data_IF_358394063116
#
_entry.id   IF_358394063116
#
_cell.length_a   1.000
_cell.length_b   1.000
_cell.length_c   1.000
_cell.angle_alpha   90.00
_cell.angle_beta   90.00
_cell.angle_gamma   90.00
#
_symmetry.space_group_name_H-M   'P 1'
#
loop_
_entity.id
_entity.type
_entity.pdbx_description
1 polymer ?
#
# COMPACT_ATOMS: atom_id res chain seq x y z
N UNK A 1 17.96 -11.30 5.06
CA UNK A 1 18.01 -9.96 3.84
C UNK A 1 18.97 -9.36 3.62
N UNK A 2 19.69 -8.48 4.66
CA UNK A 2 21.38 -8.18 4.46
C UNK A 2 22.02 -8.65 3.97
N UNK A 3 22.89 -9.72 4.30
CA UNK A 3 23.50 -10.40 3.92
C UNK A 3 23.41 -10.97 2.65
N UNK A 4 22.23 -11.35 2.23
CA UNK A 4 21.91 -11.79 0.77
C UNK A 4 22.03 -10.72 0.10
N UNK A 5 21.65 -9.38 0.24
CA UNK A 5 21.88 -8.12 -0.60
C UNK A 5 23.40 -7.72 -0.76
N UNK A 6 24.05 -7.91 0.18
CA UNK A 6 25.32 -7.65 0.45
C UNK A 6 26.39 -8.90 -0.39
N UNK A 7 26.09 -10.08 -0.24
CA UNK A 7 26.96 -11.14 -1.17
C UNK A 7 26.73 -10.95 -3.06
N UNK A 8 24.82 -10.85 -2.69
CA UNK A 8 24.59 -10.49 -4.42
C UNK A 8 25.43 -9.02 -5.01
N UNK A 9 25.80 -8.22 -4.29
CA UNK A 9 26.25 -7.03 -4.67
C UNK A 9 27.99 -7.23 -4.64
N UNK A 10 28.60 -7.69 -3.95
CA UNK A 10 29.54 -8.32 -3.97
C UNK A 10 30.50 -9.17 -5.19
N UNK A 11 29.26 -10.48 -4.97
CA UNK A 11 29.29 -11.63 -6.38
C UNK A 11 29.55 -11.23 -7.58
N UNK A 12 28.46 -9.99 -7.83
CA UNK A 12 28.45 -9.34 -8.74
C UNK A 12 29.30 -8.27 -9.30
N UNK A 13 29.74 -7.56 -8.64
CA UNK A 13 31.06 -6.65 -8.62
C UNK A 13 32.53 -7.46 -8.41
N UNK A 14 32.53 -8.72 -8.39
CA UNK A 14 33.60 -9.22 -8.38
C UNK A 14 33.51 -9.94 -9.27
N UNK A 15 32.48 -10.29 -10.00
CA UNK A 15 32.25 -10.76 -11.33
C UNK A 15 32.61 -9.58 -12.74
N UNK A 16 33.03 -8.35 -12.35
CA UNK A 16 33.49 -7.45 -12.88
C UNK A 16 32.36 -6.83 -13.41
N UNK A 17 31.02 -6.65 -12.45
CA UNK A 17 29.64 -6.21 -12.59
C UNK A 17 29.44 -5.75 -14.35
N UNK A 18 29.97 -7.20 -15.34
CA UNK A 18 29.79 -6.80 -16.50
C UNK A 18 28.28 -6.70 -17.26
N UNK A 19 27.63 -6.69 -18.16
CA UNK A 19 26.33 -6.77 -18.93
C UNK A 19 26.06 -8.07 -19.47
N UNK A 20 24.98 -8.55 -19.34
CA UNK A 20 24.76 -9.81 -19.66
C UNK A 20 24.05 -10.71 -18.62
N UNK A 21 24.15 -12.12 -18.82
CA UNK A 21 23.58 -13.11 -18.10
C UNK A 21 23.83 -12.85 -16.24
N UNK A 22 25.18 -12.62 -15.83
CA UNK A 22 25.35 -12.18 -14.93
C UNK A 22 24.30 -11.08 -13.81
N UNK A 23 24.31 -10.11 -14.89
CA UNK A 23 23.47 -8.59 -14.61
C UNK A 23 21.94 -9.05 -14.21
N UNK A 24 21.58 -10.48 -15.44
CA UNK A 24 20.12 -10.71 -14.66
C UNK A 24 20.05 -11.59 -13.60
N UNK A 25 21.36 -12.12 -13.58
CA UNK A 25 21.38 -13.07 -12.32
C UNK A 25 21.46 -12.18 -10.72
N UNK A 26 22.13 -11.10 -11.24
CA UNK A 26 22.58 -10.69 -9.42
C UNK A 26 20.92 -9.77 -9.62
N UNK A 27 20.27 -9.02 -10.47
CA UNK A 27 18.70 -8.59 -10.34
C UNK A 27 17.77 -9.64 -9.56
N UNK A 28 17.81 -10.61 -10.57
CA UNK A 28 16.98 -12.21 -9.95
C UNK A 28 16.85 -12.42 -8.41
N UNK A 29 18.53 -12.29 -7.99
CA UNK A 29 18.95 -12.65 -6.98
C UNK A 29 18.49 -11.76 -5.89
N UNK A 30 18.76 -10.32 -6.33
CA UNK A 30 18.26 -9.52 -5.62
C UNK A 30 16.65 -8.92 -5.28
N UNK A 31 16.41 -9.42 -5.89
CA UNK A 31 14.70 -9.52 -6.64
C UNK A 31 14.09 -10.99 -5.60
N UNK A 32 14.12 -11.88 -5.17
CA UNK A 32 14.08 -12.94 -4.52
C UNK A 32 13.75 -12.66 -3.06
N UNK A 33 13.92 -12.15 -1.99
CA UNK A 33 13.76 -12.20 -0.82
C UNK A 33 12.02 -10.98 -0.75
N UNK A 34 11.72 -10.46 -1.80
CA UNK A 34 10.54 -9.55 -2.14
C UNK A 34 9.64 -10.86 -2.92
N UNK A 35 10.20 -11.66 -3.86
CA UNK A 35 9.28 -12.47 -4.12
C UNK A 35 8.80 -13.60 -3.10
N UNK A 36 10.00 -13.78 -2.36
CA UNK A 36 9.20 -14.59 -1.48
C UNK A 36 8.77 -14.50 -0.17
N UNK A 37 8.64 -12.91 -0.31
CA UNK A 37 7.46 -12.18 0.99
C UNK A 37 6.51 -11.92 0.37
N UNK A 38 6.18 -12.10 -0.93
CA UNK A 38 5.03 -11.94 -1.71
C UNK A 38 4.37 -13.14 -1.74
N UNK A 39 4.77 -14.46 -2.34
CA UNK A 39 4.77 -16.09 -2.82
C UNK A 39 3.99 -17.02 -1.50
N UNK A 40 5.07 -16.66 -0.78
CA UNK A 40 5.41 -17.78 0.54
C UNK A 40 4.10 -17.46 1.02
N UNK A 41 3.36 -16.46 1.58
CA UNK A 41 2.21 -16.18 2.18
C UNK A 41 1.29 -16.93 1.39
N UNK A 42 0.98 -17.39 0.17
CA UNK A 42 0.18 -17.73 -0.70
C UNK A 42 0.26 -19.50 -0.45
N UNK A 43 1.33 -19.50 -0.64
CA UNK A 43 1.93 -21.66 -0.22
C UNK A 43 1.83 -21.83 1.22
N UNK A 44 1.81 -21.05 1.84
CA UNK A 44 2.20 -21.10 3.36
C UNK A 44 1.35 -20.22 4.55
N UNK A 45 0.18 -19.35 4.47
CA UNK A 45 -0.64 -18.35 5.07
C UNK A 45 0.16 -18.31 6.48
N UNK A 46 0.75 -19.06 7.61
CA UNK A 46 1.18 -18.92 8.54
C UNK A 46 2.46 -18.46 8.44
N UNK A 47 3.35 -18.36 7.22
CA UNK A 47 4.38 -17.94 7.25
C UNK A 47 4.59 -16.50 7.30
N UNK A 48 5.40 -15.97 8.32
CA UNK A 48 6.31 -14.90 8.73
C UNK A 48 7.61 -14.41 7.85
N UNK A 49 6.78 -14.82 6.69
CA UNK A 49 8.96 -14.87 5.74
C UNK A 49 8.43 -13.09 4.73
N UNK A 50 9.01 -12.37 5.52
CA UNK A 50 9.18 -10.70 5.39
C UNK A 50 9.36 -10.08 6.41
N UNK A 51 9.53 -9.04 6.37
CA UNK A 51 9.53 -7.46 7.19
C UNK A 51 8.87 -6.50 6.72
N UNK A 52 8.33 -5.47 7.62
CA UNK A 52 8.02 -4.33 7.13
C UNK A 52 9.30 -3.36 6.39
N UNK A 53 9.20 -2.83 4.83
CA UNK A 53 10.25 -2.09 4.27
C UNK A 53 11.14 -3.28 3.27
N UNK A 54 10.88 -4.09 3.26
CA UNK A 54 11.28 -5.20 2.40
C UNK A 54 11.11 -4.41 0.82
N UNK A 55 9.88 -4.08 0.76
CA UNK A 55 9.62 -3.34 -0.61
C UNK A 55 10.29 -2.35 -0.81
N UNK A 56 10.41 -1.47 -0.12
CA UNK A 56 11.45 -0.31 -0.74
C UNK A 56 12.87 -0.61 -0.39
N UNK A 57 13.07 -1.72 0.56
CA UNK A 57 14.92 -1.53 0.92
C UNK A 57 15.26 -2.59 -0.24
N UNK A 58 14.40 -2.98 -1.21
CA UNK A 58 14.66 -3.84 -2.41
C UNK A 58 14.99 -2.79 -3.37
N UNK A 59 14.37 -2.29 -3.95
CA UNK A 59 13.83 -0.84 -5.08
C UNK A 59 15.99 -0.02 -4.73
N UNK A 60 16.41 0.03 -3.39
CA UNK A 60 17.72 0.59 -3.41
C UNK A 60 18.56 -0.66 -3.30
N UNK A 61 18.49 -1.80 -3.20
CA UNK A 61 19.34 -2.83 -3.09
C UNK A 61 19.08 -3.11 -4.76
N UNK A 62 18.61 -2.68 -5.39
CA UNK A 62 18.37 -2.76 -6.83
C UNK A 62 19.29 -1.57 -8.04
N UNK A 63 18.93 -0.63 -7.28
CA UNK A 63 19.87 1.06 -7.42
C UNK A 63 21.39 0.55 -7.59
N UNK A 64 21.85 -0.07 -6.41
CA UNK A 64 23.19 -0.60 -6.20
C UNK A 64 23.72 -1.25 -7.34
N UNK A 65 22.80 -2.05 -7.81
CA UNK A 65 23.35 -2.98 -8.84
C UNK A 65 23.44 -2.66 -10.42
N UNK A 66 22.16 -1.97 -10.38
CA UNK A 66 21.76 -0.86 -11.74
C UNK A 66 23.46 0.07 -12.14
N UNK A 67 23.50 0.75 -10.79
CA UNK A 67 24.42 1.60 -10.83
C UNK A 67 25.91 1.10 -11.27
N UNK A 68 25.90 -0.18 -10.73
CA UNK A 68 27.65 -0.75 -10.72
C UNK A 68 27.73 -1.36 -12.31
N UNK A 69 26.41 -1.96 -12.90
CA UNK A 69 26.37 -2.21 -14.42
C UNK A 69 26.38 -1.08 -15.03
N UNK A 70 25.97 0.34 -14.99
CA UNK A 70 26.05 1.39 -15.57
C UNK A 70 27.28 1.74 -15.63
N UNK A 71 28.62 1.50 -14.50
CA UNK A 71 29.51 2.08 -14.04
C UNK A 71 29.25 3.18 -13.61
N UNK A 72 28.45 3.66 -12.60
CA UNK A 72 28.20 5.07 -12.18
C UNK A 72 28.78 4.89 -11.20
N UNK A 73 29.08 3.84 -9.93
CA UNK A 73 29.70 3.70 -8.91
C UNK A 73 30.52 2.33 -9.01
N UNK A 74 31.62 3.08 -7.94
CA UNK A 74 32.94 1.96 -7.51
C UNK A 74 31.74 1.08 -6.65
N UNK A 75 32.54 -0.29 -5.97
CA UNK A 75 31.65 -1.15 -5.38
C UNK A 75 31.65 -0.58 -3.91
N UNK A 76 30.83 -0.32 -3.39
CA UNK A 76 30.32 0.23 -1.84
C UNK A 76 31.00 -0.42 -0.92
N UNK A 77 31.46 0.40 0.08
CA UNK A 77 31.85 0.03 1.25
C UNK A 77 30.69 -0.60 2.29
N UNK A 78 30.95 -1.79 3.16
CA UNK A 78 30.05 -2.56 4.17
C UNK A 78 29.36 -1.57 4.41
N UNK A 79 30.35 -0.91 5.17
CA UNK A 79 29.35 0.57 5.99
C UNK A 79 27.98 1.33 5.18
N UNK A 80 28.96 2.25 4.31
CA UNK A 80 28.24 2.81 3.52
C UNK A 80 26.64 1.94 2.77
N UNK A 81 27.23 0.81 2.21
CA UNK A 81 25.87 0.18 1.74
C UNK A 81 24.77 -0.57 2.74
N UNK A 82 25.22 -0.52 3.87
CA UNK A 82 24.05 -1.25 5.01
C UNK A 82 23.39 -0.32 5.13
N UNK A 83 24.04 1.34 5.15
CA UNK A 83 23.46 2.69 5.96
C UNK A 83 22.64 2.83 5.01
N UNK A 84 22.76 3.16 3.44
CA UNK A 84 21.77 3.11 2.34
C UNK A 84 20.95 2.11 2.45
N UNK A 85 21.30 0.65 2.73
CA UNK A 85 19.79 0.16 2.52
C UNK A 85 19.06 0.24 3.97
N UNK A 86 19.42 0.25 4.60
CA UNK A 86 18.66 0.50 6.35
C UNK A 86 19.03 2.00 6.72
N UNK A 87 18.66 3.29 5.99
CA UNK A 87 18.59 3.87 6.30
C UNK A 87 17.02 4.15 7.33
N UNK A 88 17.16 4.57 8.35
CA UNK A 88 15.95 3.99 9.21
C UNK A 88 14.70 5.06 9.44
N UNK A 89 15.06 6.18 8.76
CA UNK A 89 14.33 7.62 8.52
C UNK A 89 13.02 6.56 7.53
N UNK A 90 13.38 6.30 6.27
CA UNK A 90 12.86 6.04 5.22
C UNK A 90 12.52 4.51 5.03
N UNK A 91 12.99 3.39 6.53
CA UNK A 91 13.15 2.22 5.65
C UNK A 91 11.74 1.59 5.49
N UNK A 92 10.71 1.58 6.48
CA UNK A 92 9.17 1.23 6.18
C UNK A 92 8.47 1.30 5.10
N UNK A 93 8.58 2.87 4.75
CA UNK A 93 7.98 3.50 3.53
C UNK A 93 8.21 4.33 3.06
N UNK A 94 9.13 5.02 3.33
CA UNK A 94 10.00 6.62 3.03
C UNK A 94 10.59 6.53 1.59
N UNK A 95 10.69 7.74 1.50
CA UNK A 95 11.05 7.96 0.04
C UNK A 95 12.40 7.21 -0.57
N UNK A 96 12.14 6.64 -1.89
CA UNK A 96 12.75 5.51 -2.44
C UNK A 96 13.93 6.65 -3.01
N UNK A 97 15.27 6.02 -2.21
CA UNK A 97 16.47 6.91 -2.66
C UNK A 97 17.31 6.19 -3.04
N UNK A 98 18.55 7.25 -4.16
CA UNK A 98 19.58 6.54 -4.98
C UNK A 98 21.11 6.51 -4.46
N UNK A 99 21.79 5.37 -4.65
CA UNK A 99 22.80 5.47 -3.76
C UNK A 99 24.03 6.29 -4.03
N UNK A 100 24.23 6.80 -5.23
CA UNK A 100 24.73 8.14 -5.31
C UNK A 100 24.59 9.33 -4.75
N UNK A 101 23.54 9.61 -4.95
CA UNK A 101 22.65 10.57 -4.11
C UNK A 101 22.81 10.70 -2.53
N UNK A 102 22.71 9.71 -2.32
CA UNK A 102 22.83 9.56 -0.66
C UNK A 102 23.92 9.87 0.03
N UNK A 103 24.71 8.86 -1.13
CA UNK A 103 25.83 8.68 -0.76
C UNK A 103 26.81 10.40 -0.31
N UNK A 104 26.36 11.04 -1.45
CA UNK A 104 27.00 12.42 -1.25
C UNK A 104 26.49 13.16 0.14
N UNK A 105 25.89 13.50 0.29
CA UNK A 105 25.21 13.88 1.50
C UNK A 105 25.87 13.05 2.98
N UNK A 106 26.12 11.46 2.93
CA UNK A 106 25.85 10.70 3.88
C UNK A 106 27.63 10.96 3.97
N UNK A 107 28.70 11.48 3.05
CA UNK A 107 30.16 11.69 2.94
C UNK A 107 30.14 12.89 3.59
N UNK A 108 29.45 14.17 3.50
CA UNK A 108 29.42 15.35 3.63
C UNK A 108 29.14 15.96 5.18
N UNK A 109 30.38 16.51 5.45
CA UNK A 109 30.21 17.05 7.06
C UNK A 109 29.42 18.29 6.98
N UNK A 110 28.86 18.85 8.05
CA UNK A 110 27.73 20.30 8.13
C UNK A 110 28.72 20.62 9.23
N UNK A 111 28.12 22.34 8.50
CA UNK A 111 28.52 23.32 9.76
C UNK A 111 27.30 23.45 10.00
N UNK A 112 27.38 24.81 11.54
CA UNK A 112 26.54 24.83 12.32
C UNK A 112 25.56 25.01 11.23
N UNK A 113 25.50 25.99 10.37
CA UNK A 113 24.50 27.01 9.76
C UNK A 113 23.65 25.88 8.84
N UNK A 114 24.23 25.01 7.98
CA UNK A 114 23.62 23.98 7.51
C UNK A 114 22.99 23.36 8.35
N UNK A 115 23.26 22.97 9.95
CA UNK A 115 22.45 22.09 10.44
C UNK A 115 21.35 23.32 11.19
N UNK A 116 21.79 24.13 11.12
CA UNK A 116 19.94 25.15 12.01
C UNK A 116 19.39 25.22 10.63
N UNK A 117 19.51 25.35 9.15
CA UNK A 117 18.64 25.41 8.41
C UNK A 117 17.81 24.33 8.16
N UNK A 118 18.59 23.01 8.20
CA UNK A 118 18.14 22.01 8.12
C UNK A 118 17.25 21.44 9.45
N UNK A 119 17.64 21.58 10.50
CA UNK A 119 16.76 21.83 11.46
C UNK A 119 15.38 22.49 11.51
N UNK A 120 15.54 23.59 11.14
CA UNK A 120 14.63 24.68 10.06
C UNK A 120 13.29 24.22 9.49
N UNK A 121 14.06 23.65 8.54
CA UNK A 121 12.97 23.06 7.40
C UNK A 121 12.67 21.71 7.87
N UNK A 122 13.36 20.82 8.59
CA UNK A 122 12.77 19.49 9.51
C UNK A 122 11.44 19.33 10.27
N UNK A 123 11.34 20.70 11.38
CA UNK A 123 10.84 21.55 12.28
C UNK A 123 8.99 21.43 11.43
N UNK A 124 9.56 22.15 9.98
CA UNK A 124 7.87 22.51 9.33
C UNK A 124 7.97 21.23 8.52
N UNK A 125 8.19 20.30 7.77
CA UNK A 125 7.87 19.02 8.20
C UNK A 125 7.32 18.00 8.62
N UNK A 126 7.62 18.30 9.93
CA UNK A 126 7.58 17.25 11.00
C UNK A 126 6.22 17.87 11.56
N UNK A 127 5.59 19.09 11.88
CA UNK A 127 4.34 19.98 11.93
C UNK A 127 3.29 19.61 10.63
N UNK A 128 3.90 19.92 9.89
CA UNK A 128 3.27 19.88 8.57
C UNK A 128 2.82 17.61 8.65
N UNK A 129 3.37 17.04 9.05
CA UNK A 129 2.82 15.47 9.21
C UNK A 129 1.89 15.55 10.18
N UNK A 130 2.33 16.07 11.48
CA UNK A 130 1.20 15.73 12.49
C UNK A 130 0.05 16.30 11.90
N UNK A 131 -0.07 17.87 11.21
CA UNK A 131 -1.57 18.26 10.56
C UNK A 131 -2.17 17.07 9.54
N UNK A 132 -1.17 16.50 8.66
CA UNK A 132 -1.60 15.57 7.36
C UNK A 132 -2.26 14.43 7.81
N UNK A 133 -1.60 13.37 8.70
CA UNK A 133 -2.10 12.47 9.22
C UNK A 133 -2.69 12.57 10.44
N UNK A 134 -2.61 13.14 11.46
CA UNK A 134 -3.41 13.03 12.76
C UNK A 134 -4.36 13.40 12.56
N UNK A 135 -4.72 14.69 12.43
CA UNK A 135 -5.82 15.22 12.20
C UNK A 135 -6.63 15.03 10.55
N UNK A 136 -5.72 15.51 9.59
CA UNK A 136 -6.39 15.88 8.40
C UNK A 136 -7.38 14.22 8.10
N UNK A 137 -6.16 13.29 8.19
CA UNK A 137 -6.41 12.00 7.22
C UNK A 137 -7.31 11.41 8.17
N UNK A 138 -7.25 11.34 9.83
CA UNK A 138 -7.58 10.83 10.72
C UNK A 138 -9.24 11.16 10.46
N UNK A 139 -9.53 12.43 10.59
CA UNK A 139 -10.92 13.29 10.41
C UNK A 139 -11.72 12.58 9.22
N UNK A 140 -10.93 12.26 7.80
CA UNK A 140 -11.37 11.99 6.30
C UNK A 140 -11.54 10.30 6.42
N UNK A 141 -11.14 9.44 7.39
CA UNK A 141 -11.46 8.40 7.84
C UNK A 141 -12.43 7.92 8.16
N UNK A 142 -12.45 8.47 9.21
CA UNK A 142 -13.86 8.40 10.75
C UNK A 142 -14.93 8.94 10.29
N UNK A 143 -14.69 10.27 9.58
CA UNK A 143 -16.04 10.84 9.37
C UNK A 143 -16.71 10.86 7.79
N UNK A 144 -15.63 10.36 7.29
CA UNK A 144 -16.18 10.47 5.48
C UNK A 144 -16.05 9.22 5.12
N UNK A 145 -14.77 8.48 4.89
CA UNK A 145 -14.78 7.19 4.42
C UNK A 145 -15.11 5.94 4.74
N UNK A 146 -15.38 5.93 6.09
CA UNK A 146 -15.79 4.42 6.89
C UNK A 146 -17.33 4.67 6.76
N UNK A 147 -17.94 5.86 6.86
CA UNK A 147 -19.47 5.89 6.61
C UNK A 147 -19.85 5.89 5.12
N UNK A 148 -19.00 6.19 4.28
CA UNK A 148 -19.03 6.02 2.73
C UNK A 148 -19.03 4.55 2.16
N UNK A 149 -18.20 3.49 3.23
CA UNK A 149 -17.80 2.31 2.49
C UNK A 149 -18.89 1.52 3.13
N UNK A 150 -19.80 1.62 4.15
CA UNK A 150 -21.19 1.30 4.74
C UNK A 150 -22.57 0.41 4.31
N UNK A 151 -22.26 1.69 2.80
CA UNK A 151 -23.14 1.28 1.84
C UNK A 151 -22.85 1.04 0.53
N UNK A 152 -23.52 -0.24 0.30
CA UNK A 152 -23.64 -0.79 -1.08
C UNK A 152 -24.07 -0.10 -2.29
N UNK A 153 -24.43 0.83 -2.07
CA UNK A 153 -25.29 2.11 -3.09
C UNK A 153 -24.31 2.78 -4.16
N UNK A 154 -24.58 2.86 -5.18
CA UNK A 154 -23.29 3.59 -6.03
C UNK A 154 -23.39 5.11 -5.71
N UNK A 155 -24.01 6.16 -4.90
CA UNK A 155 -23.85 7.28 -4.85
C UNK A 155 -22.48 7.36 -3.16
N UNK A 156 -23.16 6.18 -2.15
CA UNK A 156 -21.69 5.51 -1.73
C UNK A 156 -20.68 5.34 -1.86
N UNK A 157 -20.89 4.67 -3.33
CA UNK A 157 -19.27 4.40 -4.03
C UNK A 157 -18.66 5.38 -4.21
N UNK A 158 -19.05 6.16 -5.12
CA UNK A 158 -18.72 7.45 -5.80
C UNK A 158 -18.40 8.95 -4.75
N UNK A 159 -19.08 8.54 -3.45
CA UNK A 159 -18.28 9.47 -1.55
C UNK A 159 -17.30 8.63 -1.71
N UNK A 160 -17.29 7.74 -1.79
CA UNK A 160 -16.22 6.35 -1.36
C UNK A 160 -15.07 6.99 -2.16
N UNK A 161 -14.90 6.70 -3.30
CA UNK A 161 -13.81 7.17 -4.12
C UNK A 161 -13.10 8.65 -3.88
N UNK A 162 -13.69 9.52 -3.74
CA UNK A 162 -12.89 10.79 -3.57
C UNK A 162 -12.70 11.10 -1.75
N UNK A 163 -13.55 10.55 -1.13
CA UNK A 163 -12.77 10.12 0.36
C UNK A 163 -11.61 9.24 0.41
N UNK A 164 -11.40 8.14 -0.10
CA UNK A 164 -10.10 7.38 -0.12
C UNK A 164 -8.67 8.24 -1.02
N UNK A 165 -9.20 8.64 -1.93
CA UNK A 165 -8.33 9.89 -3.13
C UNK A 165 -7.47 10.74 -2.02
N UNK A 166 -8.34 11.48 -1.34
CA UNK A 166 -7.94 12.32 0.00
C UNK A 166 -7.11 12.07 1.01
N UNK A 167 -7.69 10.75 1.78
CA UNK A 167 -7.10 10.16 2.65
C UNK A 167 -5.84 9.67 2.49
N UNK A 168 -6.18 8.82 1.29
CA UNK A 168 -4.62 8.36 1.31
C UNK A 168 -3.13 9.48 0.71
N UNK A 169 -3.92 10.20 0.22
CA UNK A 169 -2.69 11.19 0.08
C UNK A 169 -2.21 11.62 1.51
N UNK A 170 -3.42 12.30 1.88
CA UNK A 170 -2.97 12.90 3.57
C UNK A 170 -2.59 11.78 4.16
N UNK A 171 -2.55 10.86 4.46
CA UNK A 171 -2.15 9.85 5.20
C UNK A 171 -0.51 9.52 5.14
N UNK A 172 -0.17 9.22 3.33
CA UNK A 172 1.11 9.08 3.10
C UNK A 172 1.78 10.02 2.65
N UNK A 173 1.27 11.26 2.45
CA UNK A 173 1.96 12.21 2.56
C UNK A 173 2.41 12.92 3.96
N UNK A 174 1.77 13.18 4.87
CA UNK A 174 1.41 13.02 6.50
C UNK A 174 2.73 11.99 6.72
N UNK A 175 3.12 10.84 6.46
CA UNK A 175 4.06 9.69 6.84
C UNK A 175 5.40 10.08 5.65
N UNK A 176 5.22 10.57 4.79
CA UNK A 176 6.66 10.81 3.78
C UNK A 176 7.18 12.37 4.38
N UNK A 177 6.15 13.00 4.74
CA UNK A 177 6.81 14.55 5.58
C UNK A 177 7.89 14.24 7.00
N UNK A 178 7.30 13.10 7.64
CA UNK A 178 8.08 12.56 8.93
C UNK A 178 9.02 11.67 8.39
N UNK A 179 9.44 11.21 7.19
CA UNK A 179 10.50 10.33 7.24
C UNK A 179 11.80 11.02 6.88
N UNK A 180 11.20 12.57 5.91
CA UNK A 180 11.51 13.14 4.88
C UNK A 180 12.55 14.16 6.37
N UNK A 181 11.78 15.01 7.21
CA UNK A 181 11.87 15.45 8.44
C UNK A 181 13.34 14.82 8.82
N UNK A 182 13.18 13.75 9.54
CA UNK A 182 13.62 13.13 10.22
C UNK A 182 15.30 12.80 9.11
N UNK A 183 15.18 12.16 8.35
CA UNK A 183 16.26 12.50 7.27
C UNK A 183 17.19 13.67 7.31
N UNK A 184 16.71 14.89 6.95
CA UNK A 184 17.55 16.18 7.10
C UNK A 184 17.83 16.21 8.64
N UNK A 185 17.20 15.61 9.88
CA UNK A 185 18.26 15.91 11.10
C UNK A 185 19.43 15.00 11.09
N UNK A 186 19.75 13.74 10.25
CA UNK A 186 20.51 13.31 9.96
C UNK A 186 21.50 13.83 8.98
N UNK A 187 21.27 15.00 8.34
CA UNK A 187 21.76 15.44 6.87
C UNK A 187 21.68 14.82 6.23
N UNK A 188 20.87 14.03 5.53
CA UNK A 188 20.24 13.58 4.27
C UNK A 188 19.11 14.17 3.79
N UNK A 189 19.04 14.35 2.76
CA UNK A 189 18.28 15.70 2.20
C UNK A 189 17.63 14.54 1.41
N UNK A 190 16.82 13.52 1.84
CA UNK A 190 15.50 12.93 1.13
C UNK A 190 14.45 13.36 0.50
N UNK A 191 14.64 12.89 -0.79
CA UNK A 191 13.61 13.84 -2.33
C UNK A 191 12.44 13.32 -1.69
N UNK A 192 11.64 14.26 -2.25
CA UNK A 192 9.99 14.65 -1.98
C UNK A 192 8.99 13.39 -2.57
N UNK A 193 8.53 13.17 -1.84
CA UNK A 193 7.67 12.38 -2.09
C UNK A 193 6.23 13.04 -3.22
N UNK A 194 5.86 14.14 -2.63
CA UNK A 194 4.09 14.58 -3.07
C UNK A 194 4.81 15.65 -3.66
N UNK A 195 3.70 16.45 -5.14
CA UNK A 195 4.05 18.09 -5.41
C UNK A 195 2.59 18.23 -5.69
N UNK A 196 1.79 18.86 -4.52
CA UNK A 196 0.46 19.14 -5.33
C UNK A 196 0.03 18.55 -6.25
N UNK A 197 -0.31 17.18 -6.09
CA UNK A 197 -0.58 15.87 -7.10
C UNK A 197 -2.07 16.05 -7.84
N UNK A 198 -3.16 16.53 -6.91
CA UNK A 198 -4.33 16.53 -7.57
C UNK A 198 -4.58 18.05 -8.76
N UNK A 199 -3.63 18.93 -8.72
CA UNK A 199 -3.71 19.97 -9.53
C UNK A 199 -2.62 19.52 -10.54
N UNK A 200 -2.48 18.66 -10.96
CA UNK A 200 -2.00 18.13 -12.10
C UNK A 200 -2.88 18.43 -13.65
N UNK A 201 -2.18 18.71 -14.59
CA UNK A 201 -3.03 19.16 -15.72
C UNK A 201 -3.35 17.82 -16.23
N UNK A 202 -2.61 17.12 -16.46
CA UNK A 202 -2.98 15.48 -16.91
C UNK A 202 -2.06 14.27 -16.46
N UNK A 203 -2.13 13.54 -16.85
CA UNK A 203 -1.67 12.06 -15.82
C UNK A 203 -0.15 12.30 -16.05
N UNK A 204 0.46 12.52 -16.97
CA UNK A 204 1.78 12.97 -16.98
C UNK A 204 2.70 13.73 -15.86
N UNK A 205 1.81 14.65 -16.07
CA UNK A 205 2.05 15.74 -14.67
C UNK A 205 1.67 15.23 -13.79
N UNK A 206 0.72 14.28 -13.51
CA UNK A 206 0.26 13.42 -11.57
C UNK A 206 1.47 12.93 -11.21
N UNK A 207 1.84 11.90 -12.17
CA UNK A 207 3.08 10.98 -11.86
C UNK A 207 4.37 11.54 -11.30
N UNK A 208 4.64 13.00 -12.28
CA UNK A 208 6.23 13.83 -11.53
C UNK A 208 5.51 14.49 -10.00
N UNK A 209 3.87 14.34 -9.51
CA UNK A 209 4.12 15.02 -8.11
C UNK A 209 3.31 13.83 -7.26
N UNK A 210 2.76 12.60 -7.65
CA UNK A 210 2.03 11.65 -7.20
C UNK A 210 3.62 10.72 -6.97
N UNK A 211 4.05 10.31 -5.44
CA UNK A 211 4.86 9.26 -4.67
C UNK A 211 6.12 8.89 -5.83
N UNK A 212 6.93 10.57 -6.01
CA UNK A 212 8.03 10.60 -6.97
C UNK A 212 8.59 10.07 -7.35
N UNK A 213 9.52 9.72 -5.83
CA UNK A 213 10.68 8.45 -5.75
C UNK A 213 10.19 7.29 -6.15
N UNK A 214 9.10 6.53 -6.24
CA UNK A 214 8.59 5.55 -6.75
C UNK A 214 8.59 5.19 -8.42
N UNK A 215 7.89 6.72 -8.82
CA UNK A 215 7.13 7.38 -10.14
C UNK A 215 8.89 6.81 -11.32
N UNK A 216 9.89 7.70 -10.52
CA UNK A 216 11.02 8.07 -10.73
C UNK A 216 11.83 6.77 -11.24
N UNK A 217 11.89 5.92 -9.98
CA UNK A 217 12.81 4.75 -9.73
C UNK A 217 11.95 3.92 -11.06
N UNK A 218 10.71 3.56 -11.45
CA UNK A 218 10.30 2.93 -12.08
C UNK A 218 10.55 3.83 -13.38
N UNK A 219 10.39 4.92 -13.69
CA UNK A 219 10.69 5.59 -15.13
C UNK A 219 12.16 5.54 -15.44
N UNK A 220 13.71 5.68 -14.79
CA UNK A 220 14.53 5.08 -14.80
C UNK A 220 15.43 3.98 -15.18
N UNK A 221 15.10 2.97 -14.63
CA UNK A 221 14.87 1.49 -14.04
C UNK A 221 14.29 0.95 -14.88
N UNK A 222 13.53 0.96 -15.22
CA UNK A 222 12.22 0.14 -15.99
C UNK A 222 11.84 0.68 -17.48
N UNK A 223 11.11 1.95 -17.54
CA UNK A 223 10.84 2.66 -18.72
C UNK A 223 11.83 2.76 -19.28
N UNK A 224 12.72 3.68 -19.45
CA UNK A 224 13.94 4.06 -19.80
C UNK A 224 14.97 3.09 -20.25
N UNK A 225 14.99 2.03 -19.55
CA UNK A 225 15.35 1.02 -19.97
C UNK A 225 15.28 -0.09 -20.88
N UNK A 226 14.04 -0.07 -21.25
CA UNK A 226 13.00 -1.02 -22.17
C UNK A 226 13.76 0.03 -23.06
N UNK A 227 13.11 1.28 -23.28
CA UNK A 227 12.97 1.93 -24.57
C UNK A 227 14.67 2.12 -25.06
N UNK A 228 15.88 2.29 -24.35
CA UNK A 228 17.17 2.44 -24.92
C UNK A 228 17.30 0.95 -25.23
N UNK A 229 16.73 -0.63 -24.89
CA UNK A 229 16.78 -1.59 -25.58
C UNK A 229 16.70 -2.05 -26.33
N UNK A 230 14.78 -1.66 -26.54
CA UNK A 230 14.22 -1.48 -27.91
C UNK A 230 14.73 -0.54 -28.89
N UNK A 231 15.03 0.15 -28.67
CA UNK A 231 16.03 1.34 -30.03
C UNK A 231 16.80 0.83 -30.41
N UNK A 232 18.32 0.48 -29.61
CA UNK A 232 19.25 -0.29 -29.94
C UNK A 232 18.85 -1.32 -30.32
N UNK A 233 17.68 -2.67 -30.13
CA UNK A 233 17.85 -3.52 -30.54
C UNK A 233 16.89 -3.00 -31.69
N UNK A 234 16.38 -2.41 -32.38
CA UNK A 234 15.54 -1.92 -33.26
C UNK A 234 14.06 -3.19 -33.24
N UNK A 235 13.88 -3.14 -32.06
CA UNK A 235 12.55 -4.38 -31.73
C UNK A 235 11.01 -3.49 -32.74
N UNK A 236 10.89 -2.84 -32.74
CA UNK A 236 9.64 -1.95 -33.43
C UNK A 236 9.80 -1.26 -33.88
N UNK A 237 8.94 -0.75 -35.31
CA UNK A 237 9.33 -0.05 -36.34
C UNK A 237 8.97 1.47 -36.33
N UNK A 238 8.23 1.52 -35.03
CA UNK A 238 8.25 2.77 -34.62
C UNK A 238 8.41 3.20 -33.22
N UNK A 239 8.41 4.29 -32.80
CA UNK A 239 9.09 4.40 -31.38
C UNK A 239 8.04 4.53 -30.18
N UNK A 240 6.76 4.94 -31.18
CA UNK A 240 5.78 5.26 -30.65
C UNK A 240 4.86 3.89 -29.85
N UNK A 241 5.08 3.33 -30.59
CA UNK A 241 4.56 1.39 -29.97
C UNK A 241 5.57 0.90 -29.02
N UNK A 242 6.95 1.51 -28.75
CA UNK A 242 7.79 1.09 -27.79
C UNK A 242 7.49 1.75 -26.77
N UNK A 243 6.97 3.15 -27.10
CA UNK A 243 6.59 3.94 -25.90
C UNK A 243 5.28 3.69 -24.99
N UNK A 244 4.35 2.94 -25.44
CA UNK A 244 3.43 2.54 -25.15
C UNK A 244 3.12 1.57 -24.32
N UNK A 245 4.04 0.35 -25.09
CA UNK A 245 4.76 -0.89 -24.44
C UNK A 245 5.20 -0.81 -22.83
N UNK A 246 6.25 0.22 -23.22
CA UNK A 246 7.18 0.39 -22.40
C UNK A 246 5.93 0.97 -20.91
N UNK A 247 5.05 2.05 -21.32
CA UNK A 247 4.38 2.18 -20.35
C UNK A 247 3.49 1.08 -19.63
N UNK A 248 3.09 0.28 -20.18
CA UNK A 248 2.15 -1.37 -19.73
C UNK A 248 2.83 -2.17 -18.99
N UNK A 249 4.45 -2.26 -19.56
CA UNK A 249 5.63 -2.76 -18.50
C UNK A 249 5.93 -1.73 -17.31
N UNK A 250 6.48 -0.64 -17.00
CA UNK A 250 6.02 -0.23 -16.11
C UNK A 250 5.55 -0.19 -15.01
N UNK A 251 3.90 0.28 -15.43
CA UNK A 251 3.06 0.44 -14.89
C UNK A 251 2.42 -1.34 -14.52
N UNK A 252 2.45 -2.00 -14.60
CA UNK A 252 1.96 -3.69 -14.62
C UNK A 252 2.92 -4.25 -13.97
N UNK A 253 4.60 -4.12 -13.82
CA UNK A 253 5.26 -4.47 -12.98
C UNK A 253 5.14 -3.72 -11.43
N UNK A 254 4.47 -2.02 -11.49
CA UNK A 254 4.29 -1.67 -10.50
C UNK A 254 2.82 -2.27 -10.07
N UNK A 255 2.12 -2.46 -10.35
CA UNK A 255 0.84 -2.99 -9.97
C UNK A 255 0.89 -4.59 -9.21
N UNK A 256 2.05 -5.11 -9.84
CA UNK A 256 2.71 -6.58 -9.33
C UNK A 256 3.32 -6.03 -7.87
N UNK A 257 4.09 -5.08 -8.14
CA UNK A 257 4.99 -4.91 -7.15
C UNK A 257 3.88 -4.06 -5.73
N UNK A 258 3.04 -3.47 -5.73
CA UNK A 258 1.76 -3.32 -5.37
C UNK A 258 0.99 -4.77 -4.52
N UNK A 259 0.40 -5.59 -5.32
CA UNK A 259 -0.14 -7.11 -4.95
C UNK A 259 -0.36 -7.39 -6.00
N UNK A 260 -0.21 -9.21 -5.69
CA UNK A 260 -1.01 -9.91 -7.04
C UNK A 260 -2.45 -9.66 -7.07
N UNK A 261 -3.12 -9.43 -6.26
CA UNK A 261 -4.47 -9.20 -6.41
C UNK A 261 -5.17 -8.66 -7.54
N UNK A 262 -5.87 -8.78 -8.20
CA UNK A 262 -6.91 -8.24 -9.19
C UNK A 262 -6.76 -7.21 -9.40
N UNK A 263 -6.98 -6.18 -8.41
CA UNK A 263 -7.21 -4.70 -8.61
C UNK A 263 -5.97 -4.15 -8.45
N UNK A 264 -4.85 -4.49 -8.06
CA UNK A 264 -2.99 -3.53 -8.29
C UNK A 264 -2.91 -3.79 -9.86
N UNK A 265 -3.34 -5.09 -10.22
CA UNK A 265 -3.18 -5.23 -11.48
C UNK A 265 -3.86 -4.57 -12.63
N UNK A 266 -5.14 -4.66 -12.41
CA UNK A 266 -6.20 -3.93 -12.98
C UNK A 266 -5.57 -2.10 -13.10
N UNK A 267 -5.55 -1.70 -11.82
CA UNK A 267 -4.78 -0.14 -11.18
C UNK A 267 -3.64 -0.09 -12.25
N UNK A 268 -2.80 -0.79 -12.88
CA UNK A 268 -1.46 -0.64 -13.20
C UNK A 268 -1.86 -0.61 -14.88
N UNK A 269 -2.48 -1.19 -15.41
CA UNK A 269 -2.83 -1.49 -16.47
C UNK A 269 -4.02 -0.16 -17.35
N UNK A 270 -4.48 0.27 -16.17
CA UNK A 270 -5.67 1.76 -16.13
C UNK A 270 -4.61 2.91 -16.05
N UNK A 271 -3.76 3.24 -15.53
CA UNK A 271 -2.32 3.68 -15.42
C UNK A 271 -1.80 4.06 -16.70
N UNK A 272 -1.19 3.02 -17.08
CA UNK A 272 -1.28 2.80 -18.84
C UNK A 272 -1.90 3.22 -19.83
N UNK A 273 -3.09 2.66 -19.78
CA UNK A 273 -3.89 3.07 -21.02
C UNK A 273 -3.67 4.29 -20.74
N UNK A 274 -4.25 5.08 -19.20
CA UNK A 274 -4.28 6.74 -19.23
C UNK A 274 -3.05 7.41 -19.76
N UNK A 275 -1.53 7.29 -19.27
CA UNK A 275 -0.35 7.19 -20.23
C UNK A 275 -0.91 7.09 -21.69
N UNK A 276 -0.86 6.50 -22.25
CA UNK A 276 -1.01 5.99 -23.45
C UNK A 276 -1.72 6.76 -24.43
N UNK A 277 -2.85 7.19 -24.02
CA UNK A 277 -4.08 8.03 -24.21
C UNK A 277 -3.78 9.12 -24.44
N UNK A 278 -3.16 9.67 -23.18
CA UNK A 278 -2.43 10.91 -22.99
C UNK A 278 -1.40 11.27 -23.82
N UNK A 279 -0.65 10.44 -24.18
CA UNK A 279 0.56 10.04 -25.44
C UNK A 279 0.00 10.76 -26.92
N UNK A 280 -1.15 9.81 -27.17
CA UNK A 280 -1.38 10.15 -28.36
C UNK A 280 -2.14 11.16 -28.73
N UNK A 281 -3.22 11.54 -28.15
CA UNK A 281 -3.67 12.75 -27.54
C UNK A 281 -2.52 14.02 -27.47
N UNK A 282 -1.58 13.63 -26.77
CA UNK A 282 -0.68 15.17 -26.70
C UNK A 282 0.08 15.56 -27.72
N UNK A 283 0.57 13.94 -29.04
CA UNK A 283 1.08 14.77 -30.44
C UNK A 283 0.43 14.99 -31.47
N UNK A 284 -1.07 14.81 -30.81
CA UNK A 284 -2.74 15.46 -32.25
C UNK A 284 -2.74 16.27 -31.81
N UNK A 285 -2.54 16.92 -30.53
CA UNK A 285 -2.73 18.04 -30.20
C UNK A 285 -1.92 19.10 -30.60
N UNK A 286 -0.74 18.49 -30.54
CA UNK A 286 0.43 19.00 -31.02
C UNK A 286 0.16 20.16 -32.57
N UNK A 287 -0.42 19.05 -33.23
CA UNK A 287 -0.56 19.47 -34.69
C UNK A 287 -2.17 20.04 -34.77
N UNK A 288 -3.04 19.92 -34.15
CA UNK A 288 -4.19 20.42 -34.25
C UNK A 288 -4.44 21.94 -33.31
N UNK A 289 -3.87 21.96 -32.21
CA UNK A 289 -3.89 22.96 -31.24
C UNK A 289 -5.52 23.00 -30.91
N UNK A 290 -6.27 22.30 -30.78
CA UNK A 290 -7.58 21.67 -30.31
C UNK A 290 -7.91 22.05 -28.55
N UNK A 291 -6.88 22.00 -27.98
CA UNK A 291 -6.55 22.06 -26.29
C UNK A 291 -5.76 23.17 -26.22
N UNK A 292 -6.19 24.41 -25.92
CA UNK A 292 -5.30 25.83 -25.83
C UNK A 292 -4.79 25.84 -24.37
N UNK A 293 -3.73 26.91 -24.09
CA UNK A 293 -3.21 27.21 -22.86
C UNK A 293 -3.81 28.49 -22.16
N UNK A 294 -5.07 28.53 -22.38
CA UNK A 294 -6.12 29.53 -21.53
C UNK A 294 -6.59 29.13 -19.97
N UNK A 295 -6.92 29.93 -19.08
CA UNK A 295 -7.32 29.50 -17.97
C UNK A 295 -8.02 28.45 -18.01
N UNK A 296 -9.56 28.83 -18.70
CA UNK A 296 -10.58 27.51 -18.71
C UNK A 296 -9.94 26.34 -19.01
N UNK A 297 -8.98 26.00 -20.12
CA UNK A 297 -8.58 25.22 -20.30
C UNK A 297 -7.61 24.36 -19.24
N UNK A 298 -6.94 25.36 -18.64
CA UNK A 298 -6.22 24.79 -17.91
C UNK A 298 -7.18 23.94 -16.50
N UNK A 299 -7.50 25.05 -16.13
CA UNK A 299 -8.68 24.40 -14.84
C UNK A 299 -9.78 23.01 -15.53
N UNK A 300 -10.10 23.15 -16.22
CA UNK A 300 -10.84 21.84 -17.20
C UNK A 300 -9.76 21.01 -17.35
N UNK A 301 -8.57 20.84 -17.52
CA UNK A 301 -7.45 19.59 -17.64
C UNK A 301 -7.40 19.34 -16.12
N UNK A 302 -7.15 19.81 -15.50
CA UNK A 302 -7.15 19.82 -13.79
C UNK A 302 -8.31 18.74 -13.23
N UNK A 303 -9.13 19.58 -13.36
CA UNK A 303 -10.95 19.06 -13.29
C UNK A 303 -10.68 17.30 -13.79
N UNK A 304 -10.70 17.02 -15.59
CA UNK A 304 -10.51 15.83 -15.82
C UNK A 304 -9.44 14.66 -14.86
N UNK A 305 -8.60 15.46 -14.96
CA UNK A 305 -7.36 14.89 -14.67
C UNK A 305 -7.76 14.07 -13.46
N UNK A 306 -7.77 15.22 -12.47
CA UNK A 306 -8.72 14.58 -11.13
C UNK A 306 -9.48 13.39 -10.72
N UNK A 307 -10.25 13.16 -11.51
CA UNK A 307 -11.58 12.37 -11.98
C UNK A 307 -11.03 10.88 -12.21
N UNK A 308 -10.31 11.34 -13.50
CA UNK A 308 -10.13 10.13 -13.83
C UNK A 308 -8.22 9.46 -12.65
N UNK A 309 -7.99 10.54 -12.19
CA UNK A 309 -6.47 9.80 -10.98
C UNK A 309 -7.83 8.95 -10.22
N UNK A 310 -8.71 10.09 -9.20
CA UNK A 310 -9.63 9.63 -8.49
C UNK A 310 -10.28 7.98 -8.32
N UNK A 311 -10.92 8.23 -9.99
CA UNK A 311 -11.43 6.67 -10.50
C UNK A 311 -10.58 5.59 -10.68
N UNK A 312 -9.31 5.95 -10.98
CA UNK A 312 -7.61 5.56 -10.76
C UNK A 312 -7.60 4.44 -9.15
N UNK A 313 -7.41 5.56 -8.19
CA UNK A 313 -7.21 5.23 -6.60
C UNK A 313 -8.43 4.94 -6.30
N UNK A 314 -9.61 4.54 -7.07
CA UNK A 314 -11.06 3.89 -6.60
C UNK A 314 -10.68 2.24 -6.89
N UNK A 315 -10.23 1.78 -8.20
CA UNK A 315 -9.96 0.32 -8.32
C UNK A 315 -8.78 0.26 -7.46
N UNK A 316 -7.78 0.73 -7.04
CA UNK A 316 -6.49 0.67 -6.32
C UNK A 316 -6.76 0.54 -4.87
N UNK A 317 -8.08 1.06 -4.29
CA UNK A 317 -8.63 0.82 -3.02
C UNK A 317 -9.39 -0.98 -2.68
N UNK A 318 -9.28 -1.63 -3.96
CA UNK A 318 -10.07 -3.17 -4.15
C UNK A 318 -11.81 -2.38 -3.78
N UNK A 319 -12.40 -1.34 -3.87
CA UNK A 319 -13.99 -1.34 -3.08
C UNK A 319 -14.83 -1.77 -4.14
N UNK A 320 -14.18 -1.60 -5.45
CA UNK A 320 -15.87 -1.78 -6.76
C UNK A 320 -15.82 -3.37 -6.24
N UNK A 321 -17.06 -3.56 -6.25
CA UNK A 321 -17.72 -5.04 -5.68
C UNK A 321 -17.62 -5.63 -4.87
N UNK A 322 -16.94 -5.12 -3.73
CA UNK A 322 -16.57 -5.65 -2.37
C UNK A 322 -17.91 -5.51 -1.84
N UNK A 323 -17.82 -6.54 -0.62
CA UNK A 323 -19.03 -6.38 0.97
C UNK A 323 -18.91 -5.07 1.10
N UNK A 324 -20.08 -4.18 1.88
CA UNK A 324 -20.21 -3.93 3.54
C UNK A 324 -19.01 -3.89 4.33
N UNK A 325 -18.60 -3.14 4.33
CA UNK A 325 -17.18 -3.22 5.50
C UNK A 325 -18.60 -4.06 6.76
N UNK A 326 -17.98 -5.07 7.47
CA UNK A 326 -18.80 -5.80 8.33
C UNK A 326 -18.65 -4.60 9.29
N UNK A 327 -20.02 -4.60 9.90
CA UNK A 327 -20.25 -3.46 10.98
C UNK A 327 -19.93 -3.94 12.14
N UNK A 328 -20.05 -5.78 12.42
CA UNK A 328 -19.51 -6.34 13.74
C UNK A 328 -18.08 -7.06 12.85
N UNK A 329 -17.39 -6.88 14.06
CA UNK A 329 -16.38 -8.02 14.22
C UNK A 329 -16.85 -9.24 15.39
N UNK A 330 -16.58 -10.45 14.92
CA UNK A 330 -17.01 -11.76 15.75
C UNK A 330 -16.04 -13.06 15.45
N UNK A 331 -15.87 -13.61 16.60
CA UNK A 331 -15.31 -15.02 16.60
C UNK A 331 -15.95 -16.11 17.41
N UNK A 332 -16.28 -17.19 16.90
CA UNK A 332 -16.35 -18.46 18.15
C UNK A 332 -14.96 -19.86 17.85
N UNK A 333 -14.75 -19.26 19.32
CA UNK A 333 -13.51 -19.72 19.94
C UNK A 333 -13.84 -21.03 20.09
N UNK A 334 -14.73 -21.35 20.97
CA UNK A 334 -14.88 -22.58 21.49
C UNK A 334 -16.51 -22.86 21.10
N UNK A 335 -16.74 -23.85 20.89
CA UNK A 335 -18.31 -24.99 20.30
C UNK A 335 -18.55 -25.87 20.76
N UNK A 336 -18.50 -26.31 22.28
CA UNK A 336 -18.49 -27.94 22.03
C UNK A 336 -19.38 -28.23 23.42
N UNK A 337 -19.68 -29.97 23.63
CA UNK A 337 -20.70 -30.38 24.61
C UNK A 337 -21.00 -29.86 25.73
N UNK A 338 -19.81 -28.90 26.41
CA UNK A 338 -19.60 -27.98 27.98
C UNK A 338 -20.41 -26.31 27.65
N UNK A 339 -19.30 -26.21 26.73
CA UNK A 339 -19.51 -24.78 26.14
C UNK A 339 -19.78 -24.44 25.13
N UNK A 340 -19.78 -23.11 24.95
CA UNK A 340 -20.17 -22.45 23.82
C UNK A 340 -19.24 -20.35 23.89
N UNK A 341 -18.35 -20.51 23.36
CA UNK A 341 -17.54 -19.40 23.94
C UNK A 341 -16.96 -18.07 22.74
N UNK A 342 -16.81 -17.01 22.63
CA UNK A 342 -16.46 -16.37 21.87
C UNK A 342 -16.47 -14.70 22.21
N UNK A 343 -16.33 -14.03 20.87
CA UNK A 343 -16.91 -12.93 21.05
C UNK A 343 -17.24 -11.92 19.92
N UNK A 344 -17.66 -10.62 20.34
CA UNK A 344 -18.61 -9.84 19.49
C UNK A 344 -18.28 -8.22 19.54
N UNK A 345 -18.21 -7.49 18.47
CA UNK A 345 -17.32 -6.22 18.96
C UNK A 345 -18.12 -4.99 17.92
N UNK A 346 -18.62 -4.08 18.12
CA UNK A 346 -19.35 -3.29 17.22
C UNK A 346 -18.35 -2.44 16.90
N UNK A 347 -17.68 -2.28 15.81
CA UNK A 347 -16.67 -1.04 15.18
C UNK A 347 -17.15 0.66 15.45
N UNK A 348 -18.71 0.52 15.54
CA UNK A 348 -19.09 1.64 15.41
C UNK A 348 -19.87 2.32 17.09
N UNK A 349 -19.75 1.17 17.76
CA UNK A 349 -20.14 1.19 19.45
C UNK A 349 -19.58 0.99 20.67
N UNK A 350 -17.87 1.48 19.93
CA UNK A 350 -16.83 0.55 20.77
C UNK A 350 -17.13 0.57 22.25
N UNK A 351 -17.54 0.82 23.02
CA UNK A 351 -17.54 0.69 24.18
C UNK A 351 -19.30 0.07 24.49
N UNK A 352 -20.10 -0.04 23.43
CA UNK A 352 -21.26 -1.07 23.76
C UNK A 352 -21.26 -2.19 23.90
N UNK A 353 -22.16 -3.50 24.49
CA UNK A 353 -21.99 -4.57 23.97
C UNK A 353 -22.52 -4.67 22.94
N UNK A 354 -22.25 -5.97 22.60
CA UNK A 354 -23.61 -6.79 21.42
C UNK A 354 -24.32 -7.50 21.98
N UNK A 355 -25.77 -7.69 21.39
CA UNK A 355 -26.34 -8.92 22.18
C UNK A 355 -26.05 -9.73 20.47
N UNK A 356 -26.37 -10.96 21.11
CA UNK A 356 -26.53 -12.00 20.12
C UNK A 356 -26.94 -12.95 20.14
N UNK A 357 -28.00 -13.38 19.15
CA UNK A 357 -28.31 -14.45 19.21
C UNK A 357 -27.94 -16.13 18.53
N UNK A 358 -28.69 -16.53 19.57
CA UNK A 358 -27.60 -18.45 19.24
C UNK A 358 -28.96 -18.70 18.25
N UNK A 359 -28.79 -19.15 17.25
CA UNK A 359 -29.53 -19.79 15.82
C UNK A 359 -29.06 -21.75 15.67
N UNK A 360 -30.08 -22.75 15.67
CA UNK A 360 -29.68 -23.86 15.02
C UNK A 360 -30.66 -24.05 14.15
N UNK A 361 -29.97 -24.28 13.08
CA UNK A 361 -30.44 -25.35 11.84
C UNK A 361 -31.78 -24.42 11.76
N UNK A 362 -31.96 -22.88 11.58
CA UNK A 362 -32.65 -21.79 11.34
C UNK A 362 -33.86 -21.87 12.57
N UNK A 363 -33.67 -22.20 13.19
CA UNK A 363 -34.70 -21.85 14.71
C UNK A 363 -33.90 -20.55 15.51
N UNK A 364 -34.72 -20.00 16.29
CA UNK A 364 -33.92 -19.15 17.20
C UNK A 364 -34.35 -19.86 18.59
N UNK A 365 -32.88 -19.92 19.38
CA UNK A 365 -32.82 -20.46 20.41
C UNK A 365 -32.43 -19.49 21.72
N UNK A 366 -32.01 -18.51 21.48
CA UNK A 366 -31.61 -17.62 23.01
C UNK A 366 -30.86 -16.31 22.55
N UNK A 367 -31.12 -15.28 23.33
CA UNK A 367 -30.36 -14.28 22.88
C UNK A 367 -29.25 -14.00 24.11
N UNK A 368 -27.64 -13.55 23.89
CA UNK A 368 -26.46 -13.70 24.73
C UNK A 368 -25.71 -12.48 25.04
N UNK A 369 -25.64 -11.99 26.06
CA UNK A 369 -25.00 -10.12 25.77
C UNK A 369 -23.20 -10.53 25.97
N UNK A 370 -22.87 -10.02 24.82
CA UNK A 370 -21.83 -9.75 24.75
C UNK A 370 -20.81 -9.08 25.76
N UNK A 371 -20.59 -8.92 26.94
CA UNK A 371 -20.67 -7.82 27.96
C UNK A 371 -19.22 -8.48 29.43
N UNK A 372 -18.71 -9.37 28.75
CA UNK A 372 -17.96 -10.34 29.48
C UNK A 372 -16.20 -9.55 29.28
N UNK A 373 -15.74 -9.06 30.09
CA UNK A 373 -14.32 -8.24 30.00
C UNK A 373 -12.90 -9.43 29.74
N UNK A 374 -12.48 -9.05 29.10
CA UNK A 374 -11.40 -9.83 28.28
C UNK A 374 -10.00 -8.67 28.07
N UNK A 375 -9.18 -9.60 28.48
CA UNK A 375 -7.85 -8.24 28.59
C UNK A 375 -7.32 -8.14 27.10
N UNK A 376 -7.16 -9.14 26.25
CA UNK A 376 -7.02 -9.40 25.23
C UNK A 376 -7.34 -9.05 24.27
N UNK A 377 -8.71 -9.02 24.16
CA UNK A 377 -9.82 -7.75 23.16
C UNK A 377 -9.43 -6.53 23.73
N UNK A 378 -8.97 -5.97 24.56
CA UNK A 378 -8.72 -4.62 25.04
C UNK A 378 -6.82 -4.06 24.10
N UNK A 379 -6.31 -5.28 24.78
CA UNK A 379 -4.62 -5.16 23.93
C UNK A 379 -4.76 -5.32 22.14
N UNK A 380 -6.05 -5.95 21.89
CA UNK A 380 -6.22 -5.67 20.28
C UNK A 380 -7.04 -4.83 19.47
N UNK A 381 -7.42 -3.64 20.23
CA UNK A 381 -7.66 -2.93 20.20
C UNK A 381 -9.34 -2.65 19.90
N UNK A 382 -10.39 -3.60 20.57
CA UNK A 382 -11.58 -3.65 20.72
C UNK A 382 -12.23 -2.96 21.72
N UNK A 383 -11.78 -1.56 21.86
CA UNK A 383 -12.84 -1.24 22.74
C UNK A 383 -12.56 -1.37 24.07
N UNK A 384 -13.86 -0.86 25.27
CA UNK A 384 -13.38 -1.67 26.76
C UNK A 384 -12.66 -3.03 27.04
N UNK A 385 -12.92 -3.82 26.06
CA UNK A 385 -12.84 -5.22 26.18
C UNK A 385 -13.82 -6.26 26.38
N UNK A 386 -15.04 -5.53 26.82
CA UNK A 386 -16.27 -5.97 27.32
C UNK A 386 -17.18 -6.59 26.37
N UNK A 387 -16.50 -7.38 25.36
CA UNK A 387 -17.24 -7.69 24.01
C UNK A 387 -16.98 -9.12 24.06
N UNK A 388 -16.92 -10.12 24.83
CA UNK A 388 -16.94 -11.54 25.06
C UNK A 388 -18.35 -12.15 25.71
N UNK A 389 -18.07 -13.19 25.14
CA UNK A 389 -19.67 -13.85 25.66
C UNK A 389 -19.12 -15.25 25.96
N UNK A 390 -19.70 -16.32 26.95
CA UNK A 390 -19.69 -17.21 27.59
C UNK A 390 -20.72 -17.74 28.29
N UNK A 391 -21.16 -19.39 27.43
CA UNK A 391 -22.17 -19.84 28.31
C UNK A 391 -21.76 -21.38 28.23
N UNK A 392 -22.60 -22.22 28.87
CA UNK A 392 -23.15 -23.59 28.97
C UNK A 392 -23.65 -23.96 27.81
N UNK A 393 -23.49 -25.22 27.29
CA UNK A 393 -24.32 -25.82 25.73
C UNK A 393 -25.55 -26.15 26.29
N UNK A 394 -26.52 -25.68 25.79
CA UNK A 394 -27.83 -26.03 25.86
C UNK A 394 -28.47 -27.30 25.59
N UNK A 395 -29.14 -28.04 26.85
CA UNK A 395 -29.58 -29.22 26.98
C UNK A 395 -29.87 -29.94 25.87
N UNK A 396 -30.51 -29.41 24.92
CA UNK A 396 -31.28 -29.54 23.82
C UNK A 396 -30.57 -29.76 22.60
N UNK A 397 -29.06 -29.57 22.95
CA UNK A 397 -27.68 -29.98 21.82
C UNK A 397 -27.43 -31.55 21.88
N UNK A 398 -27.77 -31.81 23.09
CA UNK A 398 -27.18 -33.12 24.31
C UNK A 398 -28.09 -34.43 23.63
N UNK A 399 -28.43 -34.41 22.37
CA UNK A 399 -29.89 -35.53 22.09
C UNK A 399 -28.82 -35.92 20.87
N UNK A 400 -27.50 -36.46 20.34
CA UNK A 400 -26.88 -37.64 20.01
C UNK A 400 -26.64 -37.02 18.04
N UNK A 401 -27.54 -35.53 18.03
CA UNK A 401 -27.71 -35.57 16.47
C UNK A 401 -26.36 -34.14 16.38
N UNK A 402 -26.25 -34.14 14.88
CA UNK A 402 -25.59 -33.00 14.39
C UNK A 402 -26.65 -31.78 14.33
N UNK A 403 -25.51 -30.55 14.98
CA UNK A 403 -27.03 -29.64 15.33
C UNK A 403 -25.63 -28.01 15.06
N UNK A 404 -26.10 -27.74 13.81
CA UNK A 404 -25.41 -26.82 13.17
C UNK A 404 -25.65 -25.31 13.75
N UNK A 405 -24.60 -24.74 14.69
CA UNK A 405 -25.21 -23.27 15.34
C UNK A 405 -24.80 -22.29 14.31
N UNK A 406 -25.30 -21.37 15.04
CA UNK A 406 -24.68 -19.58 14.21
C UNK A 406 -25.20 -18.61 15.23
N UNK A 407 -24.18 -18.01 15.20
CA UNK A 407 -24.73 -16.80 15.57
C UNK A 407 -24.83 -15.31 14.98
N UNK A 408 -25.84 -15.00 15.19
CA UNK A 408 -26.48 -13.49 14.74
C UNK A 408 -26.16 -12.00 15.50
N UNK A 409 -25.92 -11.31 14.86
CA UNK A 409 -26.41 -10.06 15.94
C UNK A 409 -28.12 -9.89 16.50
N UNK A 410 -27.86 -10.00 17.49
CA UNK A 410 -30.12 -9.06 17.57
C UNK A 410 -30.61 -8.47 17.25
N UNK A 411 -31.27 -8.00 16.50
CA UNK A 411 -32.01 -7.03 16.07
C UNK A 411 -31.56 -6.73 14.31
N UNK A 412 -30.47 -7.42 13.95
CA UNK A 412 -30.15 -7.17 12.42
C UNK A 412 -30.34 -8.11 11.88
N UNK A 413 -30.59 -8.00 10.51
CA UNK A 413 -30.11 -9.54 9.54
C UNK A 413 -28.96 -9.78 9.47
N UNK A 414 -28.07 -9.70 10.10
CA UNK A 414 -26.82 -10.08 10.16
C UNK A 414 -26.35 -11.01 10.07
N UNK A 415 -25.84 -12.11 9.33
CA UNK A 415 -25.03 -13.22 9.89
C UNK A 415 -23.91 -12.95 10.26
N UNK A 416 -23.14 -13.47 11.30
CA UNK A 416 -21.62 -12.97 11.52
C UNK A 416 -20.91 -13.97 11.03
N UNK A 417 -20.30 -13.65 9.85
CA UNK A 417 -19.34 -14.11 8.86
C UNK A 417 -18.31 -15.07 9.79
N UNK A 418 -18.51 -16.79 9.28
CA UNK A 418 -17.31 -17.76 9.53
C UNK A 418 -17.57 -18.08 11.17
N UNK A 419 -18.79 -17.50 12.09
CA UNK A 419 -19.18 -18.18 13.06
C UNK A 419 -20.24 -19.45 12.84
N UNK A 420 -20.44 -20.37 11.64
CA UNK A 420 -21.15 -21.72 12.00
C UNK A 420 -19.88 -22.45 12.43
N UNK A 421 -20.71 -23.43 13.25
CA UNK A 421 -19.93 -24.90 13.85
C UNK A 421 -20.79 -25.62 13.85
N UNK A 422 -20.43 -26.86 13.60
CA UNK A 422 -20.97 -27.81 13.56
C UNK A 422 -21.18 -28.95 15.10
N UNK A 423 -22.14 -29.00 15.89
CA UNK A 423 -21.46 -29.98 17.15
C UNK A 423 -22.59 -31.39 17.24
N UNK A 424 -21.97 -32.07 17.86
CA UNK A 424 -22.62 -33.06 18.20
C UNK A 424 -22.18 -33.52 19.53
N UNK A 425 -23.40 -33.40 19.99
CA UNK A 425 -23.27 -33.66 21.85
C UNK A 425 -24.26 -35.08 22.25
N UNK A 426 -23.57 -35.99 22.99
CA UNK A 426 -24.32 -37.12 23.70
C UNK A 426 -24.56 -36.92 25.01
#
# INVERSE_FOLDING_TARGET
FAAWQWVTVRAFAGAGARAGWLFYGALAASLLPLLAAKLVPLVSPRSQFGFLGVSYITFRALDVVFCLRDEVIAVPGTLDFLMFLFFFPTISAGPIDRYRRFLTDWKKKRTRAEFLSDLDGAIHRFFRGLFYKFIVAALIKQHWLEPAARSGSFGALLSYMYAYSFYLFFDFAGYSAFAISLSYLFGIHSPENFRQPFLARNIRDFWNRWHITLSFWFRDHVYMRFLLAAARGKWFRSMHTAAILGYFLAFGLMGLWHGIEPHYIVYGLYQATLLSGFHIFSDWNKAHRYWGDGLLSKALAVFITFHFVCFGLLIFSGRIGASPLPHYLADIEQADCSEISGWVWDRYKPKAPVSVELWDSGQYLMNISANQFRKDLVDAGYGNGRHAFRFATPSQFKDGHSHVIRLRVADTRDDLTGTQRTIVCR
#
